data_IF_981036529145
#
_entry.id   IF_981036529145
#
_cell.length_a   1.000
_cell.length_b   1.000
_cell.length_c   1.000
_cell.angle_alpha   90.00
_cell.angle_beta   90.00
_cell.angle_gamma   90.00
#
_symmetry.space_group_name_H-M   'P 1'
#
loop_
_entity.id
_entity.type
_entity.pdbx_description
1 polymer ?
#
# COMPACT_ATOMS: atom_id res chain seq x y z
N UNK A 1 16.58 -9.12 7.00
CA UNK A 1 15.93 -9.13 8.38
C UNK A 1 14.46 -9.29 7.40
N UNK A 2 13.40 -10.43 7.86
CA UNK A 2 12.35 -10.16 7.00
C UNK A 2 11.80 -9.31 7.57
N UNK A 3 10.85 -8.60 6.71
CA UNK A 3 9.71 -7.23 7.18
C UNK A 3 8.24 -7.69 7.38
N UNK A 4 8.12 -9.06 6.66
CA UNK A 4 6.53 -9.86 6.34
C UNK A 4 7.20 -10.95 5.67
N UNK A 5 6.64 -11.79 6.93
CA UNK A 5 6.55 -13.29 5.96
C UNK A 5 5.01 -13.62 6.28
N UNK A 6 4.88 -14.12 5.04
CA UNK A 6 3.56 -14.99 4.67
C UNK A 6 3.85 -16.62 4.33
N UNK A 7 2.87 -17.77 5.12
CA UNK A 7 3.01 -18.56 5.44
C UNK A 7 1.25 -19.39 4.95
N UNK A 8 1.86 -20.15 4.06
CA UNK A 8 0.12 -21.36 3.17
C UNK A 8 -1.17 -20.41 3.24
N UNK A 9 -0.80 -19.17 2.88
CA UNK A 9 -2.20 -18.43 2.91
C UNK A 9 -3.32 -18.96 2.25
N UNK A 10 -4.47 -19.10 2.45
CA UNK A 10 -5.57 -19.82 2.12
C UNK A 10 -6.81 -18.89 1.87
N UNK A 11 -7.60 -18.57 1.23
CA UNK A 11 -8.75 -17.96 0.55
C UNK A 11 -10.09 -18.37 0.51
N UNK A 12 -11.15 -18.64 0.62
CA UNK A 12 -12.22 -18.83 -0.28
C UNK A 12 -13.04 -18.09 -0.32
N UNK A 13 -14.13 -17.83 -1.01
CA UNK A 13 -15.13 -17.47 -1.40
C UNK A 13 -16.13 -18.22 -1.40
N UNK A 14 -17.86 -17.50 -0.67
CA UNK A 14 -18.95 -18.42 -1.26
C UNK A 14 -19.77 -17.24 -1.75
N UNK A 15 -20.24 -17.99 -3.10
CA UNK A 15 -21.13 -17.26 -3.58
C UNK A 15 -21.79 -18.08 -5.19
N UNK A 16 -22.41 -19.14 -5.66
CA UNK A 16 -23.27 -20.05 -4.65
C UNK A 16 -22.66 -20.45 -4.07
N UNK A 17 -21.51 -21.27 -4.10
CA UNK A 17 -20.30 -22.65 -4.49
C UNK A 17 -18.96 -21.70 -4.05
N UNK A 18 -18.59 -22.29 -2.70
CA UNK A 18 -17.57 -22.52 -2.12
C UNK A 18 -16.05 -22.69 -3.71
N UNK A 19 -15.59 -20.93 -3.38
CA UNK A 19 -13.99 -21.51 -4.56
C UNK A 19 -13.27 -20.94 -3.79
N UNK A 20 -11.83 -21.47 -3.98
CA UNK A 20 -10.93 -21.12 -3.66
C UNK A 20 -10.12 -19.61 -4.21
N UNK A 21 -10.10 -18.87 -3.75
CA UNK A 21 -8.82 -17.82 -4.84
C UNK A 21 -7.46 -17.69 -4.01
N UNK A 22 -7.37 -18.06 -2.57
CA UNK A 22 -5.52 -18.07 -2.76
C UNK A 22 -5.27 -19.85 -2.05
N UNK A 23 -4.53 -20.48 -2.85
CA UNK A 23 -4.05 -21.87 -2.40
C UNK A 23 -2.87 -22.50 -2.32
N UNK A 24 -2.54 -21.88 -0.51
CA UNK A 24 -1.80 -21.76 0.01
C UNK A 24 -0.34 -21.06 -0.13
N UNK A 25 -0.40 -19.89 -0.22
CA UNK A 25 0.45 -18.27 -0.83
C UNK A 25 1.67 -18.81 0.41
N UNK A 26 3.16 -18.69 0.18
CA UNK A 26 3.83 -18.36 0.93
C UNK A 26 5.44 -17.84 0.45
N UNK A 27 5.74 -16.29 1.25
CA UNK A 27 6.37 -16.13 0.77
C UNK A 27 7.46 -14.88 1.75
N UNK A 28 8.38 -14.14 2.21
CA UNK A 28 8.84 -13.52 2.61
C UNK A 28 9.69 -12.51 2.33
N UNK A 29 9.08 -11.06 2.28
CA UNK A 29 9.85 -9.74 2.61
C UNK A 29 11.10 -9.07 2.52
N UNK A 30 11.61 -9.02 2.39
CA UNK A 30 12.82 -7.87 2.99
C UNK A 30 12.98 -6.58 3.13
N UNK A 31 13.52 -5.96 4.73
CA UNK A 31 13.53 -4.69 4.69
C UNK A 31 14.06 -4.12 3.59
N UNK A 32 13.60 -3.31 3.20
CA UNK A 32 13.89 -1.94 1.87
C UNK A 32 13.48 -2.92 0.68
N UNK A 33 13.26 -3.99 0.58
CA UNK A 33 12.90 -4.60 -0.62
C UNK A 33 11.37 -4.05 -1.52
N UNK A 34 11.74 -3.96 -2.56
CA UNK A 34 10.69 -3.09 -3.78
C UNK A 34 10.01 -4.49 -4.06
N UNK A 35 9.41 -4.85 -3.63
CA UNK A 35 8.37 -6.56 -4.92
C UNK A 35 7.14 -5.77 -5.42
N UNK A 36 7.43 -6.38 -7.02
CA UNK A 36 6.02 -6.43 -7.58
C UNK A 36 5.55 -7.89 -7.40
N UNK A 37 3.99 -7.76 -7.33
CA UNK A 37 3.06 -8.55 -7.68
C UNK A 37 2.71 -8.65 -9.19
N UNK A 38 2.61 -9.43 -10.02
CA UNK A 38 2.07 -9.69 -11.80
C UNK A 38 1.53 -11.06 -11.34
N UNK A 39 0.31 -10.81 -12.52
CA UNK A 39 -0.42 -11.99 -13.29
C UNK A 39 -2.04 -11.33 -13.32
N UNK A 40 -2.30 -12.20 -14.43
CA UNK A 40 -3.61 -11.78 -15.15
C UNK A 40 -4.72 -11.65 -14.03
N UNK A 41 -5.70 -10.61 -14.12
CA UNK A 41 -7.08 -10.15 -13.66
C UNK A 41 -7.71 -11.52 -13.22
N UNK A 42 -8.00 -11.68 -12.30
CA UNK A 42 -8.82 -12.84 -11.51
C UNK A 42 -7.40 -13.75 -10.55
N UNK A 43 -6.20 -13.61 -10.71
CA UNK A 43 -5.34 -14.43 -10.56
C UNK A 43 -5.05 -14.03 -8.99
N UNK A 44 -5.79 -13.19 -7.99
CA UNK A 44 -6.01 -13.49 -6.36
C UNK A 44 -4.74 -12.18 -5.79
N UNK A 45 -4.20 -11.43 -7.05
CA UNK A 45 -3.14 -10.34 -6.14
C UNK A 45 -3.85 -9.40 -5.50
N UNK A 46 -5.28 -9.07 -5.38
CA UNK A 46 -5.17 -7.77 -4.79
C UNK A 46 -5.85 -8.07 -3.50
N UNK A 47 -6.78 -9.32 -3.86
CA UNK A 47 -6.92 -10.40 -2.34
C UNK A 47 -5.85 -10.52 -1.66
N UNK A 48 -4.45 -11.33 -1.90
CA UNK A 48 -3.92 -11.24 -1.23
C UNK A 48 -3.10 -10.22 -0.58
N UNK A 49 -3.04 -8.76 -1.10
CA UNK A 49 -2.60 -7.20 -0.62
C UNK A 49 -3.76 -6.97 0.62
N UNK A 50 -4.95 -7.20 0.05
CA UNK A 50 -5.58 -6.73 1.53
C UNK A 50 -5.53 -7.62 2.80
N UNK A 51 -5.58 -9.06 2.32
CA UNK A 51 -5.02 -10.27 3.57
C UNK A 51 -3.62 -9.40 4.34
N UNK A 52 -2.47 -8.91 3.31
CA UNK A 52 -1.15 -8.24 3.64
C UNK A 52 -1.20 -7.26 4.61
N UNK A 53 -2.37 -6.07 4.32
CA UNK A 53 -2.82 -5.01 4.52
C UNK A 53 -3.46 -5.02 5.64
N UNK A 54 -4.00 -6.59 6.41
CA UNK A 54 -4.75 -6.74 7.22
C UNK A 54 -6.03 -6.07 7.04
N UNK A 55 -6.42 -5.53 6.13
CA UNK A 55 -8.16 -5.10 5.51
C UNK A 55 -8.87 -6.19 5.14
N UNK A 56 -8.76 -7.47 4.95
CA UNK A 56 -8.80 -8.65 5.08
C UNK A 56 -8.63 -9.64 5.98
N UNK A 57 -9.43 -10.43 7.11
CA UNK A 57 -8.71 -10.94 8.05
C UNK A 57 -9.14 -12.06 7.88
N UNK A 58 -10.65 -12.70 6.74
CA UNK A 58 -11.00 -14.27 6.64
C UNK A 58 -10.35 -14.60 5.90
N UNK A 59 -9.07 -15.80 6.46
CA UNK A 59 -8.36 -16.51 5.70
C UNK A 59 -7.76 -17.30 6.44
N UNK A 60 -6.85 -18.67 5.80
CA UNK A 60 -6.23 -19.51 6.80
C UNK A 60 -5.04 -19.35 6.64
N UNK A 61 -3.47 -19.72 7.29
CA UNK A 61 -2.48 -19.62 7.19
C UNK A 61 -1.94 -18.61 8.18
N UNK A 62 -0.52 -18.42 8.19
CA UNK A 62 0.02 -17.54 9.37
C UNK A 62 0.67 -15.88 8.19
N UNK A 63 0.64 -14.69 8.98
CA UNK A 63 0.86 -13.88 8.28
C UNK A 63 1.82 -12.91 9.65
N UNK A 64 3.07 -12.83 9.62
CA UNK A 64 3.74 -11.88 10.36
C UNK A 64 4.33 -10.63 9.51
N UNK A 65 4.15 -9.28 10.47
CA UNK A 65 5.08 -7.82 9.91
C UNK A 65 5.75 -7.69 11.09
N UNK A 66 7.32 -7.39 10.88
CA UNK A 66 8.32 -6.93 11.92
C UNK A 66 8.19 -8.41 13.03
N UNK A 67 7.86 -9.14 12.88
CA UNK A 67 7.94 -10.59 13.70
C UNK A 67 7.02 -10.63 14.23
N UNK A 68 5.61 -9.72 14.36
CA UNK A 68 4.61 -10.12 15.21
C UNK A 68 3.62 -10.91 14.33
N UNK A 69 3.07 -11.78 14.53
CA UNK A 69 2.13 -13.01 14.44
C UNK A 69 0.89 -11.94 13.97
N UNK A 70 0.38 -11.35 12.82
CA UNK A 70 -0.84 -10.78 13.44
C UNK A 70 -2.38 -11.56 12.75
N UNK A 71 -1.98 -13.13 12.36
CA UNK A 71 -3.37 -14.26 12.13
C UNK A 71 -3.81 -14.16 13.49
N UNK A 72 -5.17 -14.29 13.57
CA UNK A 72 -5.96 -14.07 14.87
C UNK A 72 -5.85 -13.12 15.75
N UNK A 73 -5.83 -11.94 15.50
CA UNK A 73 -5.75 -10.74 16.61
C UNK A 73 -7.03 -10.04 15.72
N UNK A 74 -7.47 -9.62 17.03
CA UNK A 74 -8.77 -8.57 17.09
C UNK A 74 -8.98 -7.35 16.23
N UNK A 75 -10.32 -7.29 15.17
CA UNK A 75 -9.97 -5.79 14.25
C UNK A 75 -9.69 -4.50 14.77
N UNK A 76 -9.13 -4.69 16.01
CA UNK A 76 -8.81 -2.74 16.85
C UNK A 76 -7.25 -3.12 16.77
N UNK A 77 -6.64 -4.16 16.94
CA UNK A 77 -5.30 -4.47 16.93
C UNK A 77 -5.11 -4.44 15.68
N UNK A 78 -5.61 -5.08 14.40
CA UNK A 78 -5.07 -5.00 12.85
C UNK A 78 -5.44 -3.16 12.66
N UNK A 79 -6.62 -2.68 12.92
CA UNK A 79 -6.61 -1.56 12.72
C UNK A 79 -5.14 -0.69 12.83
N UNK A 80 -5.02 -0.73 14.49
CA UNK A 80 -3.91 -0.09 15.03
C UNK A 80 -2.40 -0.48 14.10
N UNK A 81 -1.88 -2.05 14.18
CA UNK A 81 -1.00 -2.35 13.28
C UNK A 81 -1.00 -1.88 11.39
N UNK A 82 -2.11 -1.56 11.21
CA UNK A 82 -2.72 -1.26 9.76
C UNK A 82 -2.09 0.36 9.70
N UNK A 83 -2.90 1.29 10.86
CA UNK A 83 -2.23 2.36 10.72
C UNK A 83 -0.81 3.49 10.46
N UNK A 84 0.17 2.29 11.98
CA UNK A 84 1.12 2.59 12.36
C UNK A 84 2.17 1.56 11.70
N UNK A 85 2.14 0.73 10.58
CA UNK A 85 2.79 -0.47 10.32
C UNK A 85 2.90 -0.12 8.35
N UNK A 86 1.57 -0.20 7.85
CA UNK A 86 1.72 0.05 6.82
C UNK A 86 0.67 1.42 6.34
N UNK A 87 1.63 2.03 4.99
CA UNK A 87 1.28 2.80 4.17
C UNK A 87 0.14 2.20 3.12
N UNK A 88 -0.66 2.63 2.88
CA UNK A 88 -1.45 2.00 1.88
C UNK A 88 -1.93 2.89 0.30
N UNK A 89 -1.80 2.36 -0.74
CA UNK A 89 -1.69 3.02 -2.16
C UNK A 89 -3.04 2.56 -2.47
N UNK A 90 -3.81 3.09 -2.59
CA UNK A 90 -5.27 2.05 -3.35
C UNK A 90 -4.82 2.70 -4.99
N UNK A 91 -5.69 1.87 -6.16
CA UNK A 91 -5.96 2.72 -7.19
C UNK A 91 -6.86 3.54 -7.35
N UNK A 92 -7.85 4.27 -7.28
CA UNK A 92 -8.09 5.22 -6.81
C UNK A 92 -7.71 5.90 -5.83
N UNK A 93 -7.55 7.06 -5.41
CA UNK A 93 -7.38 7.83 -4.85
C UNK A 93 -7.91 7.81 -3.07
N UNK A 94 -8.77 7.60 -2.85
CA UNK A 94 -9.89 7.45 -1.59
C UNK A 94 -9.38 8.44 -1.02
N UNK A 95 -9.31 9.80 -1.68
CA UNK A 95 -9.29 11.23 -1.01
C UNK A 95 -10.79 11.85 -0.60
N UNK A 96 -10.87 12.29 0.99
CA UNK A 96 -11.79 12.93 1.51
C UNK A 96 -12.15 14.47 -0.01
N UNK A 97 -12.77 14.47 -0.96
CA UNK A 97 -12.81 15.71 -1.51
C UNK A 97 -13.07 16.96 -1.44
N UNK A 98 -14.20 16.94 -0.23
CA UNK A 98 -14.25 18.36 0.40
C UNK A 98 -13.21 18.80 0.77
N UNK A 99 -12.31 17.92 1.30
CA UNK A 99 -11.04 18.17 3.01
C UNK A 99 -9.64 18.89 1.55
N UNK A 100 -9.00 20.07 2.75
CA UNK A 100 -7.99 20.06 1.63
C UNK A 100 -6.69 18.94 1.48
N UNK A 101 -5.64 19.26 0.60
CA UNK A 101 -4.52 18.01 0.88
C UNK A 101 -3.77 17.51 1.95
N UNK A 102 -3.60 19.22 2.54
CA UNK A 102 -2.85 18.88 3.81
C UNK A 102 -3.90 18.00 4.87
N UNK A 103 -5.00 18.29 4.99
CA UNK A 103 -5.92 17.20 5.83
C UNK A 103 -5.96 16.41 5.66
N UNK A 104 -6.52 16.08 4.20
CA UNK A 104 -6.35 14.45 3.75
C UNK A 104 -5.08 13.45 4.26
N UNK A 105 -3.84 14.22 4.33
CA UNK A 105 -2.43 13.98 4.46
C UNK A 105 -2.98 13.34 5.85
N UNK A 106 -2.98 14.48 7.11
CA UNK A 106 -3.04 14.27 8.40
C UNK A 106 -3.97 13.36 8.76
N UNK A 107 -4.89 12.89 8.39
CA UNK A 107 -5.95 11.80 8.62
C UNK A 107 -5.12 10.61 9.74
N UNK A 108 -4.61 9.96 8.88
CA UNK A 108 -3.79 8.70 9.51
C UNK A 108 -2.98 9.05 11.32
N UNK A 109 -2.27 10.15 10.89
CA UNK A 109 -1.92 10.88 12.17
C UNK A 109 -2.83 10.94 13.17
N UNK A 110 -3.63 12.04 12.91
CA UNK A 110 -4.53 12.00 13.97
C UNK A 110 -5.35 11.18 14.69
N UNK A 111 -5.74 9.57 13.85
CA UNK A 111 -6.03 8.92 14.26
C UNK A 111 -4.98 7.80 15.20
N UNK A 112 -3.79 7.94 14.89
CA UNK A 112 -2.74 7.46 15.38
C UNK A 112 -2.24 7.91 17.02
N UNK A 113 -2.90 9.27 17.00
CA UNK A 113 -2.33 10.10 18.14
C UNK A 113 -1.28 10.28 18.88
N UNK A 114 -0.13 9.54 18.34
CA UNK A 114 1.18 10.18 18.72
C UNK A 114 1.87 11.67 18.90
N UNK A 115 1.32 12.34 18.27
CA UNK A 115 2.13 13.50 18.09
C UNK A 115 0.81 14.39 18.01
N UNK A 116 0.91 15.92 18.79
CA UNK A 116 -0.07 16.98 18.65
C UNK A 116 -0.11 17.48 17.14
N UNK A 117 -1.47 18.38 16.99
CA UNK A 117 -2.21 18.72 15.95
C UNK A 117 -1.14 19.60 14.58
N UNK A 118 -0.51 20.33 15.76
CA UNK A 118 0.86 21.52 14.76
C UNK A 118 1.52 20.28 14.49
N UNK A 119 1.99 19.61 15.11
CA UNK A 119 3.34 18.57 14.59
C UNK A 119 2.83 17.75 13.69
N UNK A 120 1.51 17.02 13.67
CA UNK A 120 1.02 16.44 12.51
C UNK A 120 1.24 17.26 11.36
N UNK A 121 0.35 18.44 11.68
CA UNK A 121 0.68 19.59 10.19
C UNK A 121 2.07 19.86 9.84
N UNK A 122 2.59 20.35 10.33
CA UNK A 122 4.47 20.11 10.32
C UNK A 122 4.83 19.17 9.14
N UNK A 123 4.36 17.75 9.56
CA UNK A 123 4.81 16.62 9.23
C UNK A 123 3.83 16.18 8.10
N UNK A 124 3.18 16.53 7.77
CA UNK A 124 2.03 16.93 6.56
C UNK A 124 2.90 17.70 5.39
N UNK A 125 2.83 18.49 5.83
CA UNK A 125 3.23 19.67 4.93
C UNK A 125 4.41 19.21 4.82
N UNK A 126 5.75 18.85 5.46
CA UNK A 126 6.81 18.13 5.10
C UNK A 126 6.61 17.04 3.72
N UNK A 127 6.05 16.28 3.83
CA UNK A 127 5.06 14.99 2.97
C UNK A 127 4.78 15.64 1.85
N UNK A 128 3.82 16.40 1.55
CA UNK A 128 3.73 17.52 0.50
C UNK A 128 4.99 18.25 -0.06
N UNK A 129 5.38 18.97 0.10
CA UNK A 129 6.67 19.48 0.01
C UNK A 129 7.50 18.60 -0.96
N UNK A 130 7.88 17.45 -0.05
CA UNK A 130 8.83 16.16 -0.64
C UNK A 130 8.08 16.09 -1.96
N UNK A 131 6.78 15.87 -2.20
CA UNK A 131 6.41 15.08 -3.57
C UNK A 131 5.89 16.49 -4.25
N UNK A 132 6.06 17.69 -4.19
CA UNK A 132 5.81 18.74 -5.21
C UNK A 132 4.41 19.01 -5.06
N UNK A 133 3.68 19.42 -3.91
CA UNK A 133 2.19 19.77 -3.52
C UNK A 133 2.35 20.49 -2.62
N UNK A 134 3.20 21.43 -2.83
CA UNK A 134 3.67 22.50 -1.17
C UNK A 134 2.35 23.69 -0.95
N UNK A 135 2.31 23.77 -2.71
CA UNK A 135 1.31 25.35 -2.87
C UNK A 135 -0.13 25.14 -2.97
N UNK A 136 -0.23 23.20 -3.39
CA UNK A 136 -1.69 22.56 -3.51
C UNK A 136 -2.13 22.10 -1.99
N UNK A 137 -1.56 22.41 -1.14
CA UNK A 137 -1.55 21.80 0.38
C UNK A 137 -3.11 22.12 1.29
N UNK A 138 -3.37 23.85 0.55
CA UNK A 138 -4.65 24.20 1.36
C UNK A 138 -5.82 24.20 0.25
N UNK A 139 -5.72 23.52 -1.16
CA UNK A 139 -6.65 23.30 -2.42
C UNK A 139 -7.74 22.18 -1.77
N UNK A 140 -9.30 21.77 -1.63
CA UNK A 140 -9.69 20.62 -1.99
C UNK A 140 -9.07 19.80 -2.89
N UNK A 141 -9.28 18.53 -2.40
CA UNK A 141 -8.34 17.32 -3.07
C UNK A 141 -9.14 17.15 -4.06
N UNK A 142 -10.69 17.75 -4.68
CA UNK A 142 -11.24 17.30 -5.79
C UNK A 142 -11.24 18.60 -6.81
N UNK A 143 -10.13 19.41 -6.93
CA UNK A 143 -9.70 20.21 -7.15
C UNK A 143 -8.32 19.92 -8.21
N UNK A 144 -7.36 18.84 -7.73
CA UNK A 144 -6.36 18.35 -8.14
C UNK A 144 -6.26 17.77 -9.02
N UNK A 145 -5.82 17.06 -10.25
CA UNK A 145 -5.40 16.50 -11.64
C UNK A 145 -5.25 15.22 -10.85
N UNK A 146 -5.53 14.34 -11.03
CA UNK A 146 -5.67 12.59 -10.97
C UNK A 146 -4.13 12.07 -10.44
N UNK A 147 -2.98 13.11 -10.85
CA UNK A 147 -2.04 12.38 -10.97
C UNK A 147 -1.01 13.37 -9.36
N UNK A 148 -1.97 14.00 -9.38
CA UNK A 148 -1.77 15.46 -7.89
C UNK A 148 -3.13 14.77 -6.63
N UNK A 149 -3.51 14.17 -7.04
CA UNK A 149 -4.24 13.40 -6.41
C UNK A 149 -3.88 12.10 -5.65
N UNK A 150 -2.95 11.20 -6.08
CA UNK A 150 -2.10 10.07 -6.61
C UNK A 150 -1.13 10.39 -5.80
N UNK A 151 -0.27 11.38 -6.01
CA UNK A 151 0.90 11.67 -4.97
C UNK A 151 0.61 12.55 -3.50
N UNK A 152 -1.06 12.69 -3.26
CA UNK A 152 -1.54 13.15 -1.98
C UNK A 152 -1.48 11.91 -1.30
N UNK A 153 -2.30 10.97 -1.86
CA UNK A 153 -2.66 9.56 -1.34
C UNK A 153 -0.93 9.11 -1.14
N UNK A 154 -0.53 8.96 -2.26
CA UNK A 154 1.29 8.90 -1.41
C UNK A 154 1.84 9.54 0.12
N UNK A 155 1.62 10.88 -0.05
CA UNK A 155 1.93 11.61 1.05
C UNK A 155 1.11 11.44 2.04
N UNK A 156 -0.14 10.79 2.23
CA UNK A 156 -0.95 10.19 3.21
C UNK A 156 -0.39 9.22 3.89
N UNK A 157 -0.40 7.70 2.74
CA UNK A 157 0.48 6.61 3.27
C UNK A 157 1.84 7.17 3.82
N UNK A 158 2.74 8.04 4.00
CA UNK A 158 3.73 8.03 4.44
C UNK A 158 3.92 8.90 5.36
N UNK A 159 2.71 9.37 6.34
CA UNK A 159 2.62 10.41 7.54
C UNK A 159 2.83 9.37 8.15
N UNK A 160 3.00 8.23 8.69
CA UNK A 160 3.33 7.60 9.99
C UNK A 160 4.29 6.66 9.68
N UNK A 161 5.36 7.36 8.57
CA UNK A 161 6.47 6.75 8.84
C UNK A 161 6.50 4.90 8.33
N UNK A 162 5.58 4.30 7.91
CA UNK A 162 5.28 3.12 7.71
C UNK A 162 6.43 2.27 7.67
N UNK A 163 6.46 0.55 8.26
CA UNK A 163 7.33 -0.01 7.45
C UNK A 163 7.31 -0.82 5.98
N UNK A 164 6.31 -0.74 6.01
CA UNK A 164 5.75 -0.84 4.34
C UNK A 164 4.59 0.14 3.75
N UNK A 165 5.42 -0.51 2.59
CA UNK A 165 4.44 0.51 1.41
C UNK A 165 3.59 0.06 0.71
N UNK A 166 2.04 -0.25 0.53
CA UNK A 166 1.72 -1.53 -0.30
C UNK A 166 1.02 -0.51 -1.42
N UNK A 167 0.80 -1.03 -2.14
CA UNK A 167 0.19 -0.60 -3.69
C UNK A 167 -0.74 -1.29 -4.32
N UNK A 168 -2.27 -1.04 -4.61
CA UNK A 168 -2.84 -1.73 -5.45
C UNK A 168 -3.07 -1.06 -6.78
N UNK A 169 -2.33 -1.31 -7.76
CA UNK A 169 -2.23 -0.82 -9.08
C UNK A 169 -1.98 0.85 -9.10
N UNK A 170 -0.70 1.30 -8.10
CA UNK A 170 -0.92 2.59 -7.92
C UNK A 170 -0.49 3.42 -8.86
N UNK A 171 -0.24 3.04 -10.69
CA UNK A 171 -0.32 3.78 -11.59
C UNK A 171 -1.40 3.60 -12.35
N UNK A 172 -1.98 2.72 -11.86
CA UNK A 172 -3.49 2.00 -13.01
C UNK A 172 -4.48 3.30 -14.00
N UNK A 173 -4.88 4.39 -13.22
CA UNK A 173 -5.75 5.08 -13.30
C UNK A 173 -5.00 6.74 -13.96
N UNK A 174 -3.49 6.47 -14.33
CA UNK A 174 -2.71 7.95 -14.45
C UNK A 174 -3.07 7.27 -15.78
N UNK A 175 -2.29 8.59 -16.76
CA UNK A 175 -1.76 9.23 -17.82
C UNK A 175 -0.37 8.64 -17.72
N UNK A 176 0.56 8.76 -19.10
CA UNK A 176 1.53 8.05 -18.95
C UNK A 176 2.28 9.23 -18.27
N UNK A 177 2.58 10.44 -18.10
CA UNK A 177 3.14 11.13 -18.04
C UNK A 177 3.34 11.43 -16.27
N UNK A 178 1.91 11.35 -15.80
CA UNK A 178 1.92 11.32 -14.20
C UNK A 178 2.26 9.44 -13.75
N UNK A 179 1.93 8.28 -14.64
CA UNK A 179 3.07 7.13 -14.45
C UNK A 179 4.00 7.13 -14.01
N UNK A 180 5.31 7.43 -14.81
CA UNK A 180 6.22 7.99 -14.75
C UNK A 180 6.28 8.85 -14.07
N UNK A 181 5.68 9.74 -13.08
CA UNK A 181 6.36 10.59 -12.03
C UNK A 181 6.07 9.70 -10.96
N UNK A 182 5.32 9.21 -10.69
CA UNK A 182 4.72 8.15 -8.98
C UNK A 182 5.17 7.09 -9.34
N UNK A 183 5.74 6.17 -10.47
CA UNK A 183 6.95 5.66 -10.34
C UNK A 183 8.17 5.70 -10.03
N UNK A 184 8.95 6.64 -10.24
CA UNK A 184 9.96 7.57 -10.19
C UNK A 184 10.13 7.83 -8.38
N UNK A 185 9.03 8.24 -7.98
CA UNK A 185 8.94 8.57 -6.37
C UNK A 185 8.41 7.19 -5.29
N UNK A 186 8.14 5.91 -6.14
CA UNK A 186 8.13 4.86 -5.34
C UNK A 186 9.41 4.36 -5.47
N UNK A 187 10.11 4.42 -6.63
CA UNK A 187 11.23 4.02 -6.99
C UNK A 187 12.32 4.75 -5.99
N UNK A 188 12.37 5.99 -5.61
CA UNK A 188 13.24 6.58 -4.43
C UNK A 188 12.72 6.35 -3.73
N UNK A 189 11.74 6.37 -3.09
CA UNK A 189 10.85 5.77 -1.90
C UNK A 189 12.16 4.34 -1.32
N UNK A 190 12.25 3.64 -2.19
CA UNK A 190 12.74 2.25 -2.31
C UNK A 190 14.32 1.82 -1.91
N UNK A 191 14.80 2.74 -3.34
CA UNK A 191 16.67 2.72 -3.11
C UNK A 191 17.23 3.86 -2.29
N UNK A 192 16.35 5.13 -2.45
CA UNK A 192 17.23 5.78 -1.71
C UNK A 192 16.60 5.99 -0.02
N UNK A 193 15.71 5.98 0.08
CA UNK A 193 14.89 5.82 1.49
C UNK A 193 14.63 4.30 2.26
N UNK A 194 15.38 3.73 1.30
CA UNK A 194 15.32 1.96 2.03
C UNK A 194 13.66 1.89 2.54
N UNK A 195 12.71 2.00 1.94
CA UNK A 195 11.52 2.34 2.16
C UNK A 195 11.05 0.94 1.40
N UNK A 196 10.23 -0.41 2.64
CA UNK A 196 10.04 -1.43 2.01
C UNK A 196 8.78 -0.94 1.09
N UNK A 197 8.24 -1.71 -0.22
CA UNK A 197 7.75 -1.40 -1.18
C UNK A 197 7.10 -2.97 -1.76
N UNK A 198 5.32 -3.05 -1.33
CA UNK A 198 4.92 -4.18 -1.95
C UNK A 198 4.21 -3.82 -3.39
N UNK A 199 3.95 -3.81 -4.52
CA UNK A 199 3.07 -3.16 -5.67
C UNK A 199 2.66 -4.54 -6.41
N UNK A 200 1.02 -4.12 -6.27
CA UNK A 200 0.52 -5.43 -7.48
C UNK A 200 0.23 -4.44 -8.29
N UNK A 201 0.35 -4.71 -9.75
CA UNK A 201 0.66 -3.84 -11.07
C UNK A 201 0.34 -4.76 -12.15
N UNK A 202 -0.11 -4.68 -13.12
CA UNK A 202 0.04 -5.43 -14.29
C UNK A 202 0.91 -4.46 -16.07
N UNK A 203 1.44 -3.77 -15.41
CA UNK A 203 2.23 -3.11 -16.29
C UNK A 203 3.53 -3.61 -16.22
N UNK A 204 4.04 -3.89 -16.48
CA UNK A 204 5.71 -4.79 -16.93
C UNK A 204 6.50 -4.30 -16.61
N UNK A 205 6.94 -2.88 -17.25
CA UNK A 205 8.04 -2.17 -17.01
C UNK A 205 7.90 -1.03 -15.38
N UNK A 206 7.31 -0.60 -14.92
CA UNK A 206 6.59 -0.65 -13.60
C UNK A 206 7.30 -2.15 -12.26
N UNK A 207 6.74 -3.27 -12.99
CA UNK A 207 7.25 -4.42 -12.30
C UNK A 207 9.09 -4.30 -12.63
N UNK A 208 9.51 -4.65 -13.66
CA UNK A 208 10.82 -4.97 -13.83
C UNK A 208 11.87 -4.05 -13.23
N UNK A 209 11.46 -2.61 -12.53
CA UNK A 209 11.99 -1.68 -12.04
C UNK A 209 11.78 -2.61 -10.25
N UNK A 210 11.26 -3.38 -9.83
CA UNK A 210 11.43 -3.68 -8.99
C UNK A 210 12.47 -4.83 -8.31
N UNK A 211 12.88 -4.80 -6.94
CA UNK A 211 13.85 -5.72 -7.04
C UNK A 211 13.48 -7.27 -6.79
N UNK A 212 12.73 -7.49 -7.04
CA UNK A 212 11.76 -8.70 -7.16
C UNK A 212 10.48 -8.79 -7.52
N UNK A 213 9.63 -9.74 -8.71
CA UNK A 213 9.03 -10.08 -9.18
C UNK A 213 8.37 -11.53 -8.67
N UNK A 214 6.68 -11.03 -7.96
CA UNK A 214 6.05 -12.85 -7.73
C UNK A 214 5.02 -12.69 -9.03
N UNK A 215 4.79 -13.51 -9.53
CA UNK A 215 3.72 -14.17 -10.55
C UNK A 215 2.84 -14.39 -10.13
N UNK A 216 1.38 -14.43 -10.43
CA UNK A 216 0.39 -15.19 -9.53
C UNK A 216 -0.14 -15.42 -10.52
N UNK A 217 -0.30 -16.93 -10.47
CA UNK A 217 -1.22 -17.97 -11.66
C UNK A 217 -2.52 -18.54 -10.83
N UNK A 218 -3.74 -18.69 -11.12
CA UNK A 218 -4.59 -19.53 -10.29
C UNK A 218 -4.53 -19.56 -9.25
N UNK A 219 -4.70 -18.40 -8.46
CA UNK A 219 -4.34 -18.18 -6.73
C UNK A 219 -3.08 -18.96 -6.18
N UNK A 220 -1.97 -19.17 -6.63
CA UNK A 220 -0.68 -19.46 -6.57
C UNK A 220 0.24 -19.02 -7.05
N UNK A 221 1.38 -19.01 -6.19
CA UNK A 221 2.38 -18.28 -7.53
C UNK A 221 3.56 -19.29 -7.95
N UNK A 222 3.60 -18.64 -9.28
CA UNK A 222 4.14 -19.28 -9.88
C UNK A 222 5.60 -19.68 -10.02
N UNK A 223 6.51 -20.42 -10.20
CA UNK A 223 7.77 -20.93 -10.04
C UNK A 223 8.88 -20.57 -11.14
#
# INVERSE_FOLDING_TARGET
MNVLSVNNIRKSFFDPVEFEVLKGISFDVKKGEFLSMVGKSGSGKSTLLYILSTMDTDYKGELKIDGEVLTGKSLDELARVRNEKIGFIFQFHYLLAEFTCLKNVMIPALRLGKYSEAEIEYRAMEKLTALGLADQAMKPASKLSGGQQQRVAIARALINDPLIIMGDEPTGNLDTKNTDIVFNILKDLAHNSGQTIIAVTHDMDFARASDRIIEMVDGRISD
#
